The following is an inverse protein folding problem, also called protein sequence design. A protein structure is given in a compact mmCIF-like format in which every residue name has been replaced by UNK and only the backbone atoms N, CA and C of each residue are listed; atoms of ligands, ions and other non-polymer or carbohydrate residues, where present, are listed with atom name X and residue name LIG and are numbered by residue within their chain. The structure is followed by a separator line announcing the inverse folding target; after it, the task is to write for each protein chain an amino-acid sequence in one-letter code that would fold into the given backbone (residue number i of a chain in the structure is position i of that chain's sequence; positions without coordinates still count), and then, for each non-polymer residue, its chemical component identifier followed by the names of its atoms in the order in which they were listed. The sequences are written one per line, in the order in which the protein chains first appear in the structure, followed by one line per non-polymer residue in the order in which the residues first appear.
data_IF_504399529707
#
_entry.id   IF_504399529707
#
_cell.length_a   1.000
_cell.length_b   1.000
_cell.length_c   1.000
_cell.angle_alpha   90.00
_cell.angle_beta   90.00
_cell.angle_gamma   90.00
#
_symmetry.space_group_name_H-M   'P 1'
#
loop_
_entity.id
_entity.type
_entity.pdbx_description
1 polymer ?
2 non-polymer ?
3 non-polymer ?
4 non-polymer ?
5 non-polymer ?
6 non-polymer ?
7 water ?
#
# COMPACT_ATOMS: atom_id res chain seq x y z
N UNK A 1 -0.76 -14.77 -11.52
CA UNK A 1 0.18 -14.06 -12.41
C UNK A 1 0.62 -12.74 -11.79
N UNK A 2 1.14 -11.88 -12.67
CA UNK A 2 1.70 -10.61 -12.28
C UNK A 2 0.66 -9.85 -11.46
N UNK A 3 -0.57 -9.70 -11.99
CA UNK A 3 -1.56 -8.85 -11.34
C UNK A 3 -1.87 -9.36 -9.94
N UNK A 4 -1.96 -10.66 -9.77
CA UNK A 4 -2.31 -11.23 -8.49
C UNK A 4 -1.12 -11.04 -7.57
N UNK A 5 0.10 -11.16 -8.15
CA UNK A 5 1.30 -10.97 -7.35
C UNK A 5 1.27 -9.59 -6.71
N UNK A 6 0.87 -8.56 -7.48
CA UNK A 6 0.71 -7.22 -6.96
C UNK A 6 -0.21 -7.23 -5.73
N UNK A 7 -1.38 -7.89 -5.85
CA UNK A 7 -2.34 -8.02 -4.76
C UNK A 7 -1.74 -8.76 -3.56
N UNK A 8 -1.00 -9.85 -3.81
CA UNK A 8 -0.39 -10.59 -2.72
C UNK A 8 0.58 -9.70 -1.97
N UNK A 9 1.48 -9.03 -2.68
CA UNK A 9 2.49 -8.19 -2.04
C UNK A 9 1.80 -7.09 -1.25
N UNK A 10 0.82 -6.41 -1.87
CA UNK A 10 0.08 -5.37 -1.20
C UNK A 10 -0.59 -5.89 0.08
N UNK A 11 -0.96 -7.16 0.14
CA UNK A 11 -1.64 -7.69 1.33
C UNK A 11 -0.73 -7.79 2.57
N UNK A 12 0.60 -7.68 2.39
CA UNK A 12 1.52 -7.69 3.52
C UNK A 12 2.75 -6.87 3.15
N UNK A 13 2.50 -5.67 2.63
CA UNK A 13 3.48 -4.90 1.89
C UNK A 13 4.70 -4.58 2.74
N UNK A 14 4.45 -4.18 4.00
CA UNK A 14 5.54 -3.75 4.86
C UNK A 14 6.54 -4.91 5.04
N UNK A 15 6.02 -6.14 5.17
CA UNK A 15 6.86 -7.30 5.45
C UNK A 15 7.60 -7.69 4.17
N UNK A 16 6.89 -7.76 3.05
CA UNK A 16 7.54 -8.06 1.78
C UNK A 16 8.54 -6.97 1.41
N UNK A 17 8.19 -5.69 1.58
CA UNK A 17 9.12 -4.64 1.19
C UNK A 17 10.45 -4.75 1.95
N UNK A 18 10.37 -4.96 3.27
CA UNK A 18 11.56 -5.08 4.09
C UNK A 18 12.36 -6.32 3.74
N UNK A 19 11.69 -7.45 3.61
CA UNK A 19 12.43 -8.69 3.31
C UNK A 19 13.09 -8.64 1.95
N UNK A 20 12.39 -8.05 0.97
CA UNK A 20 12.99 -7.97 -0.35
C UNK A 20 14.13 -6.96 -0.35
N UNK A 21 13.91 -5.81 0.26
CA UNK A 21 14.96 -4.83 0.31
C UNK A 21 16.17 -5.39 1.04
N UNK A 22 15.96 -6.11 2.15
CA UNK A 22 17.10 -6.69 2.85
C UNK A 22 17.78 -7.75 1.97
N UNK A 23 17.01 -8.59 1.28
CA UNK A 23 17.63 -9.54 0.37
C UNK A 23 18.55 -8.79 -0.61
N UNK A 24 18.09 -7.63 -1.11
CA UNK A 24 18.87 -6.84 -2.03
C UNK A 24 20.17 -6.33 -1.38
N UNK A 25 20.08 -5.81 -0.15
CA UNK A 25 21.27 -5.26 0.50
C UNK A 25 22.26 -6.34 0.88
N UNK A 26 21.76 -7.56 1.16
CA UNK A 26 22.63 -8.67 1.58
C UNK A 26 23.31 -9.30 0.36
N UNK A 27 22.58 -9.42 -0.76
CA UNK A 27 23.14 -9.94 -1.99
C UNK A 27 24.20 -9.01 -2.58
N UNK A 28 23.95 -7.70 -2.55
CA UNK A 28 24.79 -6.66 -3.12
C UNK A 28 25.24 -5.66 -2.05
N UNK A 29 26.16 -6.11 -1.17
CA UNK A 29 26.56 -5.29 -0.02
C UNK A 29 27.11 -3.94 -0.42
N UNK A 30 27.74 -3.87 -1.62
CA UNK A 30 28.32 -2.64 -2.13
C UNK A 30 27.25 -1.57 -2.30
N UNK A 31 25.96 -1.97 -2.40
CA UNK A 31 24.86 -1.06 -2.68
C UNK A 31 24.53 -0.21 -1.46
N UNK A 32 24.99 -0.62 -0.27
CA UNK A 32 24.81 0.17 0.94
C UNK A 32 25.57 1.50 0.83
N UNK A 33 26.43 1.67 -0.18
CA UNK A 33 27.11 2.95 -0.31
C UNK A 33 26.10 4.03 -0.72
N UNK A 34 24.85 3.66 -1.07
CA UNK A 34 23.79 4.61 -1.37
C UNK A 34 22.94 4.87 -0.14
N UNK A 35 23.22 4.14 0.94
CA UNK A 35 22.47 4.20 2.19
C UNK A 35 23.46 4.07 3.35
N UNK A 36 24.18 5.16 3.65
CA UNK A 36 25.19 5.13 4.71
C UNK A 36 24.57 4.75 6.07
N UNK A 37 23.32 5.14 6.28
CA UNK A 37 22.65 5.04 7.56
C UNK A 37 22.39 3.58 7.94
N UNK A 38 22.47 2.68 6.95
CA UNK A 38 22.15 1.26 7.14
C UNK A 38 23.39 0.39 7.43
N UNK A 39 24.58 0.95 7.30
CA UNK A 39 25.82 0.20 7.41
C UNK A 39 25.96 -0.35 8.83
N UNK A 40 26.54 -1.55 8.98
CA UNK A 40 26.95 -2.07 10.29
C UNK A 40 25.79 -2.48 11.18
N UNK A 41 24.66 -2.84 10.55
CA UNK A 41 23.44 -3.19 11.24
C UNK A 41 22.93 -4.52 10.68
N UNK A 42 22.47 -5.37 11.60
CA UNK A 42 21.85 -6.64 11.26
C UNK A 42 20.44 -6.38 10.71
N UNK A 43 19.87 -7.38 10.04
CA UNK A 43 18.52 -7.22 9.53
C UNK A 43 17.57 -6.72 10.64
N UNK A 44 17.59 -7.35 11.83
CA UNK A 44 16.65 -6.99 12.88
C UNK A 44 16.89 -5.56 13.34
N UNK A 45 18.15 -5.11 13.36
CA UNK A 45 18.41 -3.72 13.69
C UNK A 45 17.78 -2.77 12.66
N UNK A 46 17.95 -3.09 11.37
CA UNK A 46 17.38 -2.26 10.32
C UNK A 46 15.88 -2.20 10.46
N UNK A 47 15.21 -3.33 10.66
CA UNK A 47 13.75 -3.39 10.67
C UNK A 47 13.17 -2.58 11.84
N UNK A 48 14.00 -2.19 12.81
CA UNK A 48 13.54 -1.51 14.01
C UNK A 48 13.75 0.00 13.90
N UNK A 49 14.63 0.42 12.96
CA UNK A 49 14.86 1.82 12.63
C UNK A 49 13.59 2.35 11.97
N UNK A 50 13.38 3.67 12.07
CA UNK A 50 12.14 4.29 11.63
C UNK A 50 12.18 4.54 10.13
N UNK A 51 13.28 5.16 9.66
CA UNK A 51 13.48 5.52 8.27
C UNK A 51 13.56 4.27 7.38
N UNK A 52 13.96 3.13 7.95
CA UNK A 52 14.07 1.93 7.14
C UNK A 52 12.68 1.45 6.76
N UNK A 53 11.84 1.27 7.78
CA UNK A 53 10.51 0.76 7.59
C UNK A 53 9.72 1.69 6.69
N UNK A 54 9.96 3.00 6.87
CA UNK A 54 9.17 4.06 6.27
C UNK A 54 9.57 4.25 4.80
N UNK A 55 10.86 4.43 4.56
CA UNK A 55 11.34 4.64 3.21
C UNK A 55 11.02 3.40 2.38
N UNK A 56 11.27 2.19 2.94
CA UNK A 56 11.19 1.00 2.10
C UNK A 56 9.75 0.69 1.75
N UNK A 57 8.84 0.95 2.69
CA UNK A 57 7.45 0.71 2.37
C UNK A 57 7.04 1.66 1.25
N UNK A 58 7.49 2.91 1.33
CA UNK A 58 7.14 3.91 0.34
C UNK A 58 7.71 3.59 -1.02
N UNK A 59 8.90 2.97 -1.08
CA UNK A 59 9.46 2.45 -2.31
C UNK A 59 8.50 1.43 -2.93
N UNK A 60 8.09 0.46 -2.14
CA UNK A 60 7.28 -0.63 -2.65
C UNK A 60 5.84 -0.19 -2.93
N UNK A 61 5.32 0.78 -2.16
CA UNK A 61 4.03 1.40 -2.48
C UNK A 61 4.03 1.89 -3.93
N UNK A 62 5.11 2.56 -4.34
CA UNK A 62 5.18 3.14 -5.67
C UNK A 62 5.53 2.09 -6.70
N UNK A 63 6.39 1.12 -6.33
CA UNK A 63 6.74 0.07 -7.24
C UNK A 63 5.45 -0.65 -7.64
N UNK A 64 4.57 -0.87 -6.67
CA UNK A 64 3.37 -1.65 -6.93
C UNK A 64 2.45 -0.86 -7.84
N UNK A 65 2.40 0.47 -7.66
CA UNK A 65 1.64 1.34 -8.53
C UNK A 65 2.15 1.28 -9.97
N UNK A 66 3.47 1.40 -10.13
CA UNK A 66 4.12 1.33 -11.43
C UNK A 66 3.82 -0.03 -12.07
N UNK A 67 3.90 -1.10 -11.26
CA UNK A 67 3.55 -2.44 -11.69
C UNK A 67 2.10 -2.48 -12.13
N UNK A 68 1.23 -1.83 -11.35
CA UNK A 68 -0.21 -1.89 -11.56
C UNK A 68 -0.61 -1.13 -12.83
N UNK A 69 0.13 -0.07 -13.12
CA UNK A 69 -0.15 0.75 -14.29
C UNK A 69 0.46 0.19 -15.57
N UNK A 70 1.34 -0.83 -15.47
CA UNK A 70 2.02 -1.40 -16.61
C UNK A 70 1.03 -2.13 -17.49
N UNK A 71 1.37 -2.30 -18.76
CA UNK A 71 0.65 -3.23 -19.64
C UNK A 71 1.62 -4.35 -20.01
N UNK A 72 1.23 -5.60 -19.75
CA UNK A 72 2.06 -6.75 -20.09
C UNK A 72 3.48 -6.55 -19.54
N UNK A 73 3.58 -6.07 -18.31
CA UNK A 73 4.85 -5.90 -17.61
C UNK A 73 5.70 -4.79 -18.22
N UNK A 74 5.08 -3.90 -19.04
CA UNK A 74 5.76 -2.75 -19.63
C UNK A 74 5.24 -1.51 -18.91
N UNK A 75 6.11 -0.82 -18.14
CA UNK A 75 5.68 0.33 -17.33
C UNK A 75 5.38 1.54 -18.21
N UNK A 76 4.65 2.52 -17.66
CA UNK A 76 4.38 3.76 -18.38
C UNK A 76 5.67 4.55 -18.47
N UNK A 77 5.91 5.19 -19.62
CA UNK A 77 7.02 6.14 -19.73
C UNK A 77 6.95 7.25 -18.65
N UNK A 78 5.76 7.76 -18.37
CA UNK A 78 5.61 8.75 -17.32
C UNK A 78 6.17 8.25 -15.99
N UNK A 79 5.97 6.95 -15.69
CA UNK A 79 6.39 6.42 -14.40
C UNK A 79 7.91 6.31 -14.40
N UNK A 80 8.48 5.90 -15.54
CA UNK A 80 9.94 5.83 -15.68
C UNK A 80 10.54 7.22 -15.48
N UNK A 81 9.94 8.22 -16.14
CA UNK A 81 10.42 9.59 -16.03
C UNK A 81 10.43 10.05 -14.56
N UNK A 82 9.30 9.83 -13.86
CA UNK A 82 9.20 10.18 -12.45
C UNK A 82 10.37 9.55 -11.71
N UNK A 83 10.59 8.24 -11.91
CA UNK A 83 11.63 7.59 -11.14
C UNK A 83 12.99 8.21 -11.47
N UNK A 84 13.23 8.60 -12.73
CA UNK A 84 14.55 9.11 -13.11
C UNK A 84 14.75 10.50 -12.50
N UNK A 85 13.70 11.33 -12.57
CA UNK A 85 13.75 12.73 -12.20
C UNK A 85 13.40 12.96 -10.73
N UNK A 86 13.38 11.89 -9.93
CA UNK A 86 13.31 12.03 -8.48
C UNK A 86 14.70 12.45 -7.94
N UNK A 87 14.74 13.46 -7.05
CA UNK A 87 16.00 13.99 -6.51
C UNK A 87 16.74 12.93 -5.70
N UNK A 88 15.94 12.10 -5.01
CA UNK A 88 16.39 10.96 -4.22
C UNK A 88 17.21 10.00 -5.07
N UNK A 89 17.00 10.02 -6.40
CA UNK A 89 17.69 9.08 -7.28
C UNK A 89 18.79 9.78 -8.10
N UNK A 90 19.14 11.04 -7.75
CA UNK A 90 20.09 11.79 -8.56
C UNK A 90 21.30 10.92 -8.89
N UNK A 91 21.83 10.20 -7.90
CA UNK A 91 23.02 9.36 -8.06
C UNK A 91 22.87 8.19 -9.05
N UNK A 92 21.72 7.53 -9.09
CA UNK A 92 21.63 6.12 -9.48
C UNK A 92 21.84 5.87 -10.97
N UNK A 93 22.29 4.64 -11.30
CA UNK A 93 22.26 4.15 -12.67
C UNK A 93 21.32 2.95 -12.74
N UNK A 94 21.00 2.54 -13.96
CA UNK A 94 20.09 1.43 -14.16
C UNK A 94 20.61 0.16 -13.49
N UNK A 95 21.92 0.10 -13.22
CA UNK A 95 22.53 -1.06 -12.61
C UNK A 95 21.96 -1.28 -11.22
N UNK A 96 21.66 -0.16 -10.54
CA UNK A 96 21.13 -0.19 -9.20
C UNK A 96 19.76 -0.85 -9.21
N UNK A 97 18.97 -0.49 -10.23
CA UNK A 97 17.61 -0.99 -10.34
C UNK A 97 17.64 -2.45 -10.75
N UNK A 98 18.55 -2.76 -11.68
CA UNK A 98 18.75 -4.13 -12.14
C UNK A 98 18.91 -5.03 -10.92
N UNK A 99 19.78 -4.63 -9.99
CA UNK A 99 20.17 -5.48 -8.88
C UNK A 99 18.99 -5.68 -7.95
N UNK A 100 18.25 -4.60 -7.73
CA UNK A 100 17.04 -4.66 -6.92
C UNK A 100 16.12 -5.75 -7.46
N UNK A 101 15.96 -5.81 -8.78
CA UNK A 101 14.98 -6.71 -9.39
C UNK A 101 15.54 -8.12 -9.46
N UNK A 102 16.88 -8.29 -9.54
CA UNK A 102 17.45 -9.63 -9.46
C UNK A 102 17.16 -10.23 -8.08
N UNK A 103 17.36 -9.44 -7.04
CA UNK A 103 17.10 -9.92 -5.70
C UNK A 103 15.63 -10.19 -5.48
N UNK A 104 14.77 -9.33 -6.06
CA UNK A 104 13.34 -9.49 -5.90
C UNK A 104 12.90 -10.80 -6.55
N UNK A 105 13.45 -11.09 -7.73
CA UNK A 105 13.09 -12.32 -8.43
C UNK A 105 13.59 -13.54 -7.67
N UNK A 106 14.85 -13.47 -7.23
CA UNK A 106 15.45 -14.50 -6.40
C UNK A 106 14.61 -14.77 -5.15
N UNK A 107 14.22 -13.70 -4.44
CA UNK A 107 13.37 -13.84 -3.26
C UNK A 107 12.11 -14.62 -3.59
N UNK A 108 11.48 -14.26 -4.71
CA UNK A 108 10.22 -14.86 -5.10
C UNK A 108 10.44 -16.34 -5.47
N UNK A 109 11.55 -16.64 -6.14
CA UNK A 109 11.83 -18.02 -6.55
C UNK A 109 12.06 -18.92 -5.33
N UNK A 110 12.60 -18.36 -4.24
CA UNK A 110 12.96 -19.14 -3.05
C UNK A 110 11.81 -19.17 -2.04
N UNK A 111 10.77 -18.38 -2.29
CA UNK A 111 9.61 -18.38 -1.41
C UNK A 111 8.83 -19.67 -1.62
N UNK A 112 8.00 -20.05 -0.67
CA UNK A 112 7.19 -21.23 -0.93
C UNK A 112 6.06 -21.00 -1.93
N UNK A 113 5.92 -19.74 -2.42
CA UNK A 113 4.69 -19.20 -2.97
C UNK A 113 4.74 -19.14 -4.50
N UNK A 114 3.57 -19.25 -5.14
CA UNK A 114 3.50 -19.36 -6.59
C UNK A 114 3.49 -17.99 -7.27
N UNK A 115 4.44 -17.13 -6.89
CA UNK A 115 4.69 -15.88 -7.59
C UNK A 115 5.03 -16.17 -9.05
N UNK A 116 4.73 -15.22 -9.91
CA UNK A 116 5.08 -15.31 -11.32
C UNK A 116 6.45 -14.65 -11.53
N UNK A 117 7.52 -15.32 -11.06
CA UNK A 117 8.85 -14.73 -11.02
C UNK A 117 9.31 -14.33 -12.43
N UNK A 118 8.89 -15.07 -13.48
CA UNK A 118 9.32 -14.75 -14.84
C UNK A 118 8.78 -13.39 -15.25
N UNK A 119 7.54 -13.06 -14.84
CA UNK A 119 6.94 -11.75 -15.14
C UNK A 119 7.65 -10.60 -14.41
N UNK A 120 7.98 -10.77 -13.13
CA UNK A 120 8.74 -9.77 -12.40
C UNK A 120 10.12 -9.52 -13.03
N UNK A 121 10.79 -10.58 -13.53
CA UNK A 121 12.05 -10.48 -14.26
C UNK A 121 11.88 -9.62 -15.50
N UNK A 122 10.83 -9.86 -16.31
CA UNK A 122 10.50 -9.04 -17.47
C UNK A 122 10.23 -7.61 -17.06
N UNK A 123 9.35 -7.44 -16.05
CA UNK A 123 9.06 -6.14 -15.49
C UNK A 123 10.36 -5.41 -15.16
N UNK A 124 11.26 -6.08 -14.42
CA UNK A 124 12.49 -5.40 -14.05
C UNK A 124 13.27 -4.90 -15.27
N UNK A 125 13.45 -5.77 -16.26
CA UNK A 125 14.23 -5.43 -17.45
C UNK A 125 13.56 -4.32 -18.26
N UNK A 126 12.22 -4.33 -18.32
CA UNK A 126 11.47 -3.32 -19.06
C UNK A 126 11.53 -2.00 -18.34
N UNK A 127 11.48 -2.03 -17.01
CA UNK A 127 11.67 -0.79 -16.28
C UNK A 127 13.08 -0.23 -16.51
N UNK A 128 14.10 -1.06 -16.39
CA UNK A 128 15.45 -0.62 -16.68
C UNK A 128 15.49 0.01 -18.09
N UNK A 129 14.87 -0.61 -19.09
CA UNK A 129 14.86 -0.07 -20.44
C UNK A 129 14.19 1.30 -20.45
N UNK A 130 13.03 1.39 -19.78
CA UNK A 130 12.27 2.63 -19.76
C UNK A 130 13.07 3.72 -19.03
N UNK A 131 13.85 3.34 -18.02
CA UNK A 131 14.65 4.33 -17.31
C UNK A 131 15.80 4.82 -18.19
N UNK A 132 16.37 3.94 -19.02
CA UNK A 132 17.41 4.32 -19.97
C UNK A 132 16.86 5.36 -20.95
N UNK A 133 15.65 5.07 -21.47
CA UNK A 133 14.95 5.94 -22.41
C UNK A 133 14.63 7.29 -21.79
N UNK A 134 14.25 7.26 -20.52
CA UNK A 134 13.88 8.51 -19.88
C UNK A 134 15.13 9.29 -19.41
N UNK A 135 16.35 8.74 -19.62
CA UNK A 135 17.59 9.49 -19.45
C UNK A 135 18.50 9.06 -18.30
N UNK A 136 18.31 7.89 -17.69
CA UNK A 136 19.19 7.45 -16.63
C UNK A 136 20.38 6.67 -17.22
N UNK A 137 21.58 6.90 -16.67
CA UNK A 137 22.80 6.29 -17.17
C UNK A 137 22.86 4.78 -16.86
N UNK B 1 -9.21 13.37 -9.59
CA UNK B 1 -10.46 12.66 -9.26
C UNK B 1 -10.20 11.45 -8.39
N UNK B 2 -11.20 10.56 -8.36
CA UNK B 2 -11.22 9.40 -7.51
C UNK B 2 -10.03 8.49 -7.82
N UNK B 3 -9.74 8.23 -9.11
CA UNK B 3 -8.61 7.36 -9.48
C UNK B 3 -7.28 7.90 -8.99
N UNK B 4 -7.05 9.20 -9.18
CA UNK B 4 -5.81 9.81 -8.69
C UNK B 4 -5.75 9.69 -7.16
N UNK B 5 -6.90 9.84 -6.48
CA UNK B 5 -6.94 9.76 -5.02
C UNK B 5 -6.49 8.38 -4.55
N UNK B 6 -6.91 7.33 -5.26
CA UNK B 6 -6.45 5.99 -4.93
C UNK B 6 -4.93 5.93 -4.96
N UNK B 7 -4.33 6.52 -6.02
CA UNK B 7 -2.88 6.60 -6.19
C UNK B 7 -2.23 7.40 -5.08
N UNK B 8 -2.84 8.53 -4.70
CA UNK B 8 -2.33 9.35 -3.62
C UNK B 8 -2.31 8.54 -2.33
N UNK B 9 -3.43 7.92 -1.98
CA UNK B 9 -3.52 7.17 -0.72
C UNK B 9 -2.58 5.97 -0.75
N UNK B 10 -2.55 5.23 -1.89
CA UNK B 10 -1.66 4.09 -2.03
C UNK B 10 -0.20 4.51 -1.84
N UNK B 11 0.15 5.70 -2.28
CA UNK B 11 1.52 6.17 -2.21
C UNK B 11 2.06 6.21 -0.77
N UNK B 12 1.18 6.51 0.19
CA UNK B 12 1.58 6.64 1.57
C UNK B 12 0.52 5.95 2.44
N UNK B 13 0.24 4.71 2.08
CA UNK B 13 -0.98 4.08 2.56
C UNK B 13 -0.99 3.89 4.07
N UNK B 14 0.17 3.59 4.64
CA UNK B 14 0.31 3.36 6.07
C UNK B 14 0.02 4.64 6.85
N UNK B 15 0.37 5.80 6.28
CA UNK B 15 0.20 7.03 7.02
C UNK B 15 -1.27 7.40 7.01
N UNK B 16 -1.84 7.32 5.81
CA UNK B 16 -3.20 7.72 5.52
C UNK B 16 -4.15 6.77 6.23
N UNK B 17 -3.83 5.48 6.23
CA UNK B 17 -4.70 4.48 6.85
C UNK B 17 -4.77 4.74 8.35
N UNK B 18 -3.62 5.00 8.99
CA UNK B 18 -3.60 5.33 10.41
C UNK B 18 -4.32 6.64 10.73
N UNK B 19 -4.08 7.70 9.93
CA UNK B 19 -4.65 9.00 10.18
C UNK B 19 -6.16 8.99 10.04
N UNK B 20 -6.64 8.31 9.02
CA UNK B 20 -8.07 8.27 8.77
C UNK B 20 -8.74 7.42 9.85
N UNK B 21 -8.11 6.30 10.19
CA UNK B 21 -8.74 5.39 11.12
C UNK B 21 -8.85 6.08 12.49
N UNK B 22 -7.82 6.83 12.86
CA UNK B 22 -7.80 7.58 14.10
C UNK B 22 -8.84 8.71 14.05
N UNK B 23 -8.97 9.44 12.93
CA UNK B 23 -10.06 10.42 12.82
C UNK B 23 -11.39 9.72 13.14
N UNK B 24 -11.52 8.49 12.63
CA UNK B 24 -12.74 7.72 12.83
C UNK B 24 -12.98 7.43 14.31
N UNK B 25 -11.96 6.87 14.99
CA UNK B 25 -12.06 6.40 16.37
C UNK B 25 -12.26 7.62 17.29
N UNK B 26 -11.68 8.75 16.92
CA UNK B 26 -11.78 9.95 17.74
C UNK B 26 -13.17 10.59 17.53
N UNK B 27 -13.69 10.50 16.31
CA UNK B 27 -14.96 11.13 16.00
C UNK B 27 -16.11 10.33 16.60
N UNK B 28 -15.90 9.03 16.74
CA UNK B 28 -16.92 8.10 17.20
C UNK B 28 -16.31 7.22 18.28
N UNK B 29 -16.07 7.76 19.49
CA UNK B 29 -15.43 6.98 20.55
C UNK B 29 -16.14 5.68 20.90
N UNK B 30 -17.45 5.56 20.69
CA UNK B 30 -18.13 4.31 20.95
C UNK B 30 -17.56 3.18 20.09
N UNK B 31 -17.13 3.49 18.87
CA UNK B 31 -16.65 2.46 17.95
C UNK B 31 -15.38 1.78 18.45
N UNK B 32 -14.64 2.45 19.34
CA UNK B 32 -13.40 1.93 19.90
C UNK B 32 -13.67 0.69 20.76
N UNK B 33 -14.95 0.35 20.98
CA UNK B 33 -15.39 -0.91 21.62
C UNK B 33 -14.93 -2.15 20.87
N UNK B 34 -15.32 -2.22 19.58
CA UNK B 34 -14.89 -3.24 18.65
C UNK B 34 -13.36 -3.44 18.63
N UNK B 35 -12.60 -2.64 19.41
CA UNK B 35 -11.15 -2.78 19.44
C UNK B 35 -10.69 -2.64 20.89
N UNK B 36 -11.02 -3.66 21.69
CA UNK B 36 -10.73 -3.70 23.12
C UNK B 36 -9.25 -3.36 23.40
N UNK B 37 -8.38 -3.74 22.46
CA UNK B 37 -6.94 -3.64 22.57
C UNK B 37 -6.43 -2.19 22.38
N UNK B 38 -7.36 -1.27 22.03
CA UNK B 38 -7.00 0.09 21.65
C UNK B 38 -7.50 1.07 22.71
N UNK B 39 -8.27 0.58 23.69
CA UNK B 39 -8.85 1.39 24.75
C UNK B 39 -7.74 1.96 25.64
N UNK B 40 -7.87 3.26 25.96
CA UNK B 40 -7.01 3.91 26.93
C UNK B 40 -5.64 4.26 26.36
N UNK B 41 -5.56 4.38 25.03
CA UNK B 41 -4.32 4.69 24.36
C UNK B 41 -4.52 5.93 23.49
N UNK B 42 -3.52 6.83 23.52
CA UNK B 42 -3.47 8.02 22.69
C UNK B 42 -3.18 7.64 21.24
N UNK B 43 -3.31 8.59 20.32
CA UNK B 43 -2.95 8.33 18.94
C UNK B 43 -1.49 7.86 18.83
N UNK B 44 -0.60 8.30 19.72
CA UNK B 44 0.79 7.86 19.66
C UNK B 44 0.97 6.51 20.37
N UNK B 45 0.23 6.25 21.47
CA UNK B 45 0.31 4.93 22.08
C UNK B 45 -0.14 3.89 21.05
N UNK B 46 -1.02 4.27 20.11
CA UNK B 46 -1.50 3.32 19.10
C UNK B 46 -0.51 3.20 17.94
N UNK B 47 -0.05 4.35 17.43
CA UNK B 47 0.89 4.37 16.32
C UNK B 47 2.21 3.69 16.66
N UNK B 48 2.38 3.18 17.88
CA UNK B 48 3.62 2.56 18.27
C UNK B 48 3.42 1.05 18.37
N UNK B 49 2.14 0.63 18.44
CA UNK B 49 1.82 -0.78 18.46
C UNK B 49 1.85 -1.31 17.03
N UNK B 50 2.44 -2.50 16.90
CA UNK B 50 2.72 -3.11 15.61
C UNK B 50 1.41 -3.42 14.92
N UNK B 51 0.54 -4.15 15.63
CA UNK B 51 -0.70 -4.60 15.04
C UNK B 51 -1.59 -3.42 14.65
N UNK B 52 -1.45 -2.26 15.28
CA UNK B 52 -2.33 -1.17 14.93
C UNK B 52 -2.01 -0.68 13.51
N UNK B 53 -0.72 -0.50 13.24
CA UNK B 53 -0.23 -0.16 11.90
C UNK B 53 -0.60 -1.23 10.87
N UNK B 54 -0.16 -2.47 11.13
CA UNK B 54 -0.32 -3.57 10.19
C UNK B 54 -1.79 -3.72 9.84
N UNK B 55 -2.61 -3.79 10.88
CA UNK B 55 -4.01 -4.11 10.73
C UNK B 55 -4.77 -2.96 10.03
N UNK B 56 -4.49 -1.70 10.36
CA UNK B 56 -5.19 -0.60 9.71
C UNK B 56 -4.74 -0.48 8.26
N UNK B 57 -3.44 -0.66 7.97
CA UNK B 57 -3.05 -0.66 6.57
C UNK B 57 -3.80 -1.74 5.78
N UNK B 58 -4.03 -2.90 6.38
CA UNK B 58 -4.61 -4.01 5.67
C UNK B 58 -6.06 -3.73 5.33
N UNK B 59 -6.74 -3.01 6.23
CA UNK B 59 -8.07 -2.52 6.00
C UNK B 59 -8.06 -1.65 4.77
N UNK B 60 -7.19 -0.64 4.76
CA UNK B 60 -7.20 0.35 3.70
C UNK B 60 -6.73 -0.27 2.40
N UNK B 61 -5.77 -1.22 2.46
CA UNK B 61 -5.35 -1.89 1.24
C UNK B 61 -6.59 -2.48 0.57
N UNK B 62 -7.41 -3.21 1.34
CA UNK B 62 -8.58 -3.83 0.75
C UNK B 62 -9.59 -2.78 0.28
N UNK B 63 -9.71 -1.68 1.02
CA UNK B 63 -10.65 -0.64 0.60
C UNK B 63 -10.16 -0.02 -0.73
N UNK B 64 -8.84 0.08 -0.95
CA UNK B 64 -8.34 0.69 -2.18
C UNK B 64 -8.54 -0.30 -3.32
N UNK B 65 -8.46 -1.60 -3.01
CA UNK B 65 -8.65 -2.60 -4.06
C UNK B 65 -10.12 -2.53 -4.53
N UNK B 66 -11.05 -2.47 -3.58
CA UNK B 66 -12.47 -2.30 -3.88
C UNK B 66 -12.67 -1.01 -4.66
N UNK B 67 -12.13 0.12 -4.14
CA UNK B 67 -12.24 1.39 -4.84
C UNK B 67 -11.75 1.28 -6.28
N UNK B 68 -10.61 0.61 -6.49
CA UNK B 68 -9.98 0.60 -7.80
C UNK B 68 -10.82 -0.23 -8.77
N UNK B 69 -11.51 -1.26 -8.26
CA UNK B 69 -12.30 -2.16 -9.11
C UNK B 69 -13.66 -1.54 -9.42
N UNK B 70 -14.04 -0.45 -8.72
CA UNK B 70 -15.37 0.14 -8.84
C UNK B 70 -15.50 0.82 -10.19
N UNK B 71 -16.73 0.91 -10.72
CA UNK B 71 -17.03 1.75 -11.86
C UNK B 71 -17.83 2.94 -11.36
N UNK B 72 -17.37 4.18 -11.62
CA UNK B 72 -18.12 5.37 -11.27
C UNK B 72 -18.52 5.30 -9.78
N UNK B 73 -17.60 4.80 -8.94
CA UNK B 73 -17.77 4.79 -7.50
C UNK B 73 -18.82 3.77 -7.11
N UNK B 74 -19.08 2.77 -7.95
CA UNK B 74 -19.98 1.71 -7.54
C UNK B 74 -19.18 0.42 -7.39
N UNK B 75 -19.08 -0.11 -6.17
CA UNK B 75 -18.28 -1.30 -5.92
C UNK B 75 -18.92 -2.49 -6.56
N UNK B 76 -18.13 -3.47 -6.97
CA UNK B 76 -18.61 -4.77 -7.42
C UNK B 76 -19.34 -5.50 -6.30
N UNK B 77 -20.48 -6.13 -6.66
CA UNK B 77 -21.20 -7.02 -5.75
C UNK B 77 -20.23 -7.90 -4.97
N UNK B 78 -19.34 -8.60 -5.70
CA UNK B 78 -18.37 -9.53 -5.14
C UNK B 78 -17.65 -8.97 -3.90
N UNK B 79 -17.09 -7.78 -4.04
CA UNK B 79 -16.25 -7.18 -3.02
C UNK B 79 -17.03 -6.87 -1.72
N UNK B 80 -18.22 -6.28 -1.90
CA UNK B 80 -19.19 -6.12 -0.84
C UNK B 80 -19.39 -7.47 -0.14
N UNK B 81 -19.53 -8.57 -0.90
CA UNK B 81 -19.73 -9.87 -0.27
C UNK B 81 -18.53 -10.26 0.60
N UNK B 82 -17.30 -10.14 0.08
CA UNK B 82 -16.11 -10.43 0.89
C UNK B 82 -16.15 -9.68 2.22
N UNK B 83 -16.40 -8.37 2.19
CA UNK B 83 -16.36 -7.61 3.43
C UNK B 83 -17.49 -8.06 4.38
N UNK B 84 -18.61 -8.57 3.86
CA UNK B 84 -19.68 -9.07 4.73
C UNK B 84 -19.23 -10.38 5.38
N UNK B 85 -18.64 -11.27 4.58
CA UNK B 85 -18.38 -12.64 4.99
C UNK B 85 -17.15 -12.72 5.91
N UNK B 86 -16.33 -11.66 5.94
CA UNK B 86 -15.12 -11.63 6.77
C UNK B 86 -15.48 -11.84 8.25
N UNK B 87 -14.71 -12.68 8.96
CA UNK B 87 -15.03 -13.08 10.34
C UNK B 87 -14.86 -11.90 11.30
N UNK B 88 -13.80 -11.13 11.09
CA UNK B 88 -13.56 -9.91 11.83
C UNK B 88 -14.77 -8.97 11.71
N UNK B 89 -15.60 -9.18 10.69
CA UNK B 89 -16.74 -8.31 10.46
C UNK B 89 -18.02 -8.92 11.03
N UNK B 90 -17.93 -10.14 11.61
CA UNK B 90 -19.06 -10.67 12.36
C UNK B 90 -19.54 -9.64 13.37
N UNK B 91 -20.85 -9.33 13.35
CA UNK B 91 -21.45 -8.40 14.29
C UNK B 91 -21.41 -6.93 13.85
N UNK B 92 -20.83 -6.62 12.67
CA UNK B 92 -20.77 -5.25 12.17
C UNK B 92 -22.11 -4.85 11.53
N UNK B 93 -22.53 -3.62 11.79
CA UNK B 93 -23.62 -3.03 11.03
C UNK B 93 -23.00 -2.19 9.91
N UNK B 94 -23.74 -2.01 8.81
CA UNK B 94 -23.27 -1.06 7.82
C UNK B 94 -22.86 0.23 8.54
N UNK B 95 -23.66 0.67 9.54
CA UNK B 95 -23.43 1.84 10.38
C UNK B 95 -21.95 2.10 10.68
N UNK B 96 -21.27 1.02 11.01
CA UNK B 96 -19.85 1.01 11.30
C UNK B 96 -19.07 1.61 10.12
N UNK B 97 -19.31 1.09 8.92
CA UNK B 97 -18.68 1.55 7.69
C UNK B 97 -19.18 2.91 7.27
N UNK B 98 -20.47 3.23 7.47
CA UNK B 98 -20.97 4.57 7.19
C UNK B 98 -20.07 5.57 7.92
N UNK B 99 -19.94 5.38 9.23
CA UNK B 99 -19.23 6.32 10.07
C UNK B 99 -17.77 6.44 9.65
N UNK B 100 -17.12 5.32 9.31
CA UNK B 100 -15.75 5.37 8.78
C UNK B 100 -15.66 6.24 7.52
N UNK B 101 -16.69 6.17 6.68
CA UNK B 101 -16.69 6.95 5.45
C UNK B 101 -16.97 8.42 5.75
N UNK B 102 -17.76 8.70 6.77
CA UNK B 102 -17.96 10.09 7.15
C UNK B 102 -16.60 10.63 7.57
N UNK B 103 -15.92 9.88 8.45
CA UNK B 103 -14.64 10.34 8.93
C UNK B 103 -13.69 10.54 7.76
N UNK B 104 -13.66 9.58 6.85
CA UNK B 104 -12.77 9.68 5.70
C UNK B 104 -13.04 10.92 4.85
N UNK B 105 -14.32 11.23 4.57
CA UNK B 105 -14.66 12.39 3.77
C UNK B 105 -14.32 13.69 4.50
N UNK B 106 -14.57 13.73 5.81
CA UNK B 106 -14.19 14.91 6.56
C UNK B 106 -12.68 15.09 6.60
N UNK B 107 -11.93 13.99 6.80
CA UNK B 107 -10.47 14.06 6.71
C UNK B 107 -10.05 14.72 5.39
N UNK B 108 -10.65 14.28 4.28
CA UNK B 108 -10.21 14.71 2.97
C UNK B 108 -10.53 16.20 2.76
N UNK B 109 -11.79 16.58 3.03
CA UNK B 109 -12.19 17.98 3.03
C UNK B 109 -11.17 18.83 3.77
N UNK B 110 -10.79 18.38 4.96
CA UNK B 110 -9.96 19.18 5.84
C UNK B 110 -8.48 19.14 5.47
N UNK B 111 -8.05 18.23 4.60
CA UNK B 111 -6.65 18.14 4.25
C UNK B 111 -6.32 19.31 3.33
N UNK B 112 -5.06 19.57 3.11
CA UNK B 112 -4.80 20.64 2.15
C UNK B 112 -5.13 20.28 0.69
N UNK B 113 -5.48 19.01 0.45
CA UNK B 113 -5.26 18.40 -0.85
C UNK B 113 -6.55 18.35 -1.65
N UNK B 114 -6.41 18.27 -2.97
CA UNK B 114 -7.55 18.27 -3.85
C UNK B 114 -8.09 16.84 -4.04
N UNK B 115 -8.40 16.18 -2.92
CA UNK B 115 -9.17 14.95 -2.94
C UNK B 115 -10.53 15.24 -3.57
N UNK B 116 -11.01 14.28 -4.33
CA UNK B 116 -12.36 14.38 -4.86
C UNK B 116 -13.31 13.88 -3.76
N UNK B 117 -13.61 14.75 -2.77
CA UNK B 117 -14.37 14.31 -1.60
C UNK B 117 -15.78 13.85 -1.96
N UNK B 118 -16.39 14.44 -2.99
CA UNK B 118 -17.75 14.06 -3.37
C UNK B 118 -17.78 12.64 -3.91
N UNK B 119 -16.72 12.22 -4.62
CA UNK B 119 -16.63 10.84 -5.10
C UNK B 119 -16.45 9.86 -3.94
N UNK B 120 -15.65 10.21 -2.92
CA UNK B 120 -15.46 9.33 -1.78
C UNK B 120 -16.76 9.18 -1.00
N UNK B 121 -17.52 10.28 -0.89
CA UNK B 121 -18.85 10.26 -0.30
C UNK B 121 -19.74 9.25 -1.02
N UNK B 122 -19.89 9.41 -2.35
CA UNK B 122 -20.78 8.54 -3.11
C UNK B 122 -20.31 7.08 -3.03
N UNK B 123 -18.99 6.87 -3.04
CA UNK B 123 -18.43 5.52 -2.92
C UNK B 123 -18.81 4.89 -1.59
N UNK B 124 -18.60 5.63 -0.50
CA UNK B 124 -19.00 5.16 0.81
C UNK B 124 -20.49 4.80 0.86
N UNK B 125 -21.39 5.66 0.34
CA UNK B 125 -22.83 5.37 0.32
C UNK B 125 -23.13 4.12 -0.48
N UNK B 126 -22.52 4.04 -1.67
CA UNK B 126 -22.69 2.89 -2.53
C UNK B 126 -22.13 1.65 -1.85
N UNK B 127 -20.98 1.75 -1.16
CA UNK B 127 -20.44 0.57 -0.51
C UNK B 127 -21.36 0.11 0.62
N UNK B 128 -21.95 1.05 1.36
CA UNK B 128 -22.92 0.69 2.39
C UNK B 128 -24.16 -0.01 1.79
N UNK B 129 -24.71 0.59 0.74
CA UNK B 129 -25.85 -0.02 0.08
C UNK B 129 -25.48 -1.43 -0.39
N UNK B 130 -24.27 -1.56 -0.93
CA UNK B 130 -23.81 -2.85 -1.40
C UNK B 130 -23.68 -3.82 -0.24
N UNK B 131 -23.05 -3.40 0.87
CA UNK B 131 -22.92 -4.26 2.02
C UNK B 131 -24.30 -4.82 2.46
N UNK B 132 -25.32 -3.98 2.60
CA UNK B 132 -26.64 -4.46 3.00
C UNK B 132 -27.15 -5.49 1.99
N UNK B 133 -26.98 -5.18 0.68
CA UNK B 133 -27.35 -6.04 -0.46
C UNK B 133 -26.66 -7.41 -0.40
N UNK B 134 -25.39 -7.43 0.04
CA UNK B 134 -24.66 -8.67 0.25
C UNK B 134 -24.95 -9.23 1.63
N UNK B 135 -25.92 -8.63 2.34
CA UNK B 135 -26.59 -9.28 3.46
C UNK B 135 -26.22 -8.77 4.87
N UNK B 136 -25.52 -7.63 4.98
CA UNK B 136 -25.16 -7.08 6.27
C UNK B 136 -26.34 -6.25 6.81
N UNK B 137 -26.56 -6.34 8.12
CA UNK B 137 -27.56 -5.55 8.81
C UNK B 137 -26.98 -4.16 9.13
#
# INVERSE_FOLDING_TARGET
GFKQDIATLRGDLRTYAQDIFLAFLNKYPDEKRNFKNYVGKSDQELKSMAKFGDHTEKVFNLMMEVADRATDCVPLASDASTLVQMKQHSGLTTGNFEKLFVALVEYMRASGQSFDSQSWDRFGKNLVSALSSAGMK
GFKQDIATLRGDLRTYAQDIFLAFLNKYPDEKRNFKNYVGKSDQELKSMAKFGDHTEKVFNLMMEVADRATDCVPLASDASTLVQMKQHSGLTTGNFEKLFVALVEYMRASGQSFDSQSWDRFGKNLVSALSSAGMK
#
